data_IF_713848459238
#
_entry.id   IF_713848459238
#
_cell.length_a   1.000
_cell.length_b   1.000
_cell.length_c   1.000
_cell.angle_alpha   90.00
_cell.angle_beta   90.00
_cell.angle_gamma   90.00
#
_symmetry.space_group_name_H-M   'P 1'
#
loop_
_entity.id
_entity.type
_entity.pdbx_description
1 polymer ?
#
# COMPACT_ATOMS: atom_id res chain seq x y z
N UNK A 1 5.16 9.88 -38.51
CA UNK A 1 5.95 10.24 -37.76
C UNK A 1 4.92 10.47 -36.35
N UNK A 2 4.10 10.65 -36.46
CA UNK A 2 3.18 10.26 -35.10
C UNK A 2 2.82 8.66 -34.58
N UNK A 3 2.82 7.99 -35.32
CA UNK A 3 2.63 6.38 -34.94
C UNK A 3 4.02 5.66 -34.31
N UNK A 4 4.98 6.79 -34.85
CA UNK A 4 6.33 6.01 -34.29
C UNK A 4 7.06 6.30 -32.75
N UNK A 5 6.27 7.60 -32.49
CA UNK A 5 6.40 8.06 -30.97
C UNK A 5 5.62 7.56 -30.07
N UNK A 6 4.32 6.70 -30.45
CA UNK A 6 3.37 6.16 -29.85
C UNK A 6 3.79 4.33 -28.94
N UNK A 7 4.93 4.53 -29.90
CA UNK A 7 5.32 3.19 -29.20
C UNK A 7 6.25 3.15 -27.79
N UNK A 8 6.95 4.26 -27.99
CA UNK A 8 7.67 4.72 -26.96
C UNK A 8 7.37 4.69 -25.15
N UNK A 9 7.62 3.84 -24.71
CA UNK A 9 7.04 4.17 -23.08
C UNK A 9 8.22 4.62 -22.52
N UNK A 10 7.98 6.29 -22.39
CA UNK A 10 9.39 6.80 -21.56
C UNK A 10 9.62 6.73 -20.19
N UNK A 11 8.75 5.31 -19.31
CA UNK A 11 9.17 4.97 -18.01
C UNK A 11 10.25 3.55 -18.02
N UNK A 12 10.88 3.12 -18.99
CA UNK A 12 11.75 2.39 -19.20
C UNK A 12 13.07 2.84 -19.14
N UNK A 13 14.06 2.07 -17.92
CA UNK A 13 15.74 2.14 -18.62
C UNK A 13 15.64 1.77 -20.07
N UNK A 14 16.18 2.88 -21.16
CA UNK A 14 16.17 2.69 -22.25
C UNK A 14 17.93 1.76 -22.80
N UNK A 15 17.53 0.69 -23.15
CA UNK A 15 18.43 -0.58 -23.51
C UNK A 15 19.22 0.50 -24.54
N UNK A 16 20.26 0.74 -24.91
CA UNK A 16 21.60 0.80 -25.53
C UNK A 16 20.88 0.45 -27.00
N UNK A 17 20.44 -0.74 -27.57
CA UNK A 17 19.57 -1.74 -28.88
C UNK A 17 18.48 -0.53 -28.96
N UNK A 18 17.72 0.24 -27.93
CA UNK A 18 16.75 0.56 -28.41
C UNK A 18 16.95 1.95 -28.87
N UNK A 19 17.94 2.64 -28.28
CA UNK A 19 18.55 3.75 -29.05
C UNK A 19 19.30 4.04 -30.32
N UNK A 20 20.21 2.87 -30.41
CA UNK A 20 20.44 2.64 -32.06
C UNK A 20 19.52 2.00 -33.18
N UNK A 21 18.13 1.82 -33.26
CA UNK A 21 17.48 0.84 -33.57
C UNK A 21 16.32 2.53 -34.11
N UNK A 22 16.57 3.35 -33.04
CA UNK A 22 15.43 4.49 -33.16
C UNK A 22 16.75 5.40 -34.28
N UNK A 23 17.94 5.45 -33.91
CA UNK A 23 19.08 6.55 -34.46
C UNK A 23 18.73 6.25 -35.98
N UNK A 24 18.85 4.62 -36.36
CA UNK A 24 18.70 4.06 -37.75
C UNK A 24 17.52 4.45 -39.17
N UNK A 25 16.26 4.38 -37.39
CA UNK A 25 15.30 4.53 -38.58
C UNK A 25 15.11 6.29 -38.78
N UNK A 26 15.69 7.01 -38.06
CA UNK A 26 15.80 8.46 -38.11
C UNK A 26 17.04 8.51 -39.59
N UNK A 27 18.03 7.93 -39.49
CA UNK A 27 19.13 8.01 -40.70
C UNK A 27 17.98 7.72 -42.10
N UNK A 28 17.18 6.98 -42.14
CA UNK A 28 16.47 6.23 -43.14
C UNK A 28 15.56 6.95 -43.47
N UNK A 29 14.56 7.62 -42.34
CA UNK A 29 13.68 9.18 -43.00
C UNK A 29 14.08 10.35 -43.35
N UNK A 30 15.29 10.68 -42.38
CA UNK A 30 15.99 12.10 -42.82
C UNK A 30 17.52 11.88 -43.59
N UNK A 31 17.39 11.31 -44.58
CA UNK A 31 18.56 11.07 -45.72
C UNK A 31 19.65 12.13 -45.90
N UNK A 32 19.21 13.78 -45.94
CA UNK A 32 20.05 14.43 -45.90
C UNK A 32 20.11 15.57 -44.78
N UNK A 33 19.99 14.75 -43.77
CA UNK A 33 20.28 15.58 -42.90
C UNK A 33 21.56 14.62 -41.81
N UNK A 34 22.24 15.61 -40.98
CA UNK A 34 22.86 14.98 -39.72
C UNK A 34 22.58 15.16 -38.90
N UNK A 35 22.61 13.72 -38.17
CA UNK A 35 21.69 13.41 -36.62
C UNK A 35 22.94 13.66 -35.20
N UNK A 36 22.78 13.98 -34.63
CA UNK A 36 23.78 14.05 -33.55
C UNK A 36 22.47 13.74 -32.40
N UNK A 37 23.20 12.86 -31.48
CA UNK A 37 22.76 11.65 -30.20
C UNK A 37 23.01 12.24 -29.16
N UNK A 38 22.50 13.25 -28.35
CA UNK A 38 22.88 13.51 -26.77
C UNK A 38 22.11 13.15 -25.35
N UNK A 39 22.51 12.47 -24.53
CA UNK A 39 21.89 12.46 -23.34
C UNK A 39 21.63 13.31 -22.24
N UNK A 40 20.48 12.98 -22.01
CA UNK A 40 19.96 14.16 -21.10
C UNK A 40 20.24 13.41 -19.50
N UNK A 41 21.32 14.18 -19.13
CA UNK A 41 21.93 13.51 -17.43
C UNK A 41 20.97 14.40 -16.58
N UNK A 42 20.64 13.50 -15.41
CA UNK A 42 20.71 14.41 -14.03
C UNK A 42 20.91 13.36 -12.92
N UNK A 43 22.07 14.27 -11.96
CA UNK A 43 22.28 13.24 -10.95
C UNK A 43 23.21 12.12 -11.45
N UNK A 44 24.03 12.48 -12.61
CA UNK A 44 24.71 11.41 -12.75
C UNK A 44 23.61 9.95 -13.89
N UNK A 45 22.09 9.77 -13.85
CA UNK A 45 21.50 8.92 -14.66
C UNK A 45 21.19 9.57 -15.83
N UNK A 46 21.33 9.10 -16.94
CA UNK A 46 20.59 9.21 -17.90
C UNK A 46 18.95 9.16 -17.78
N UNK A 47 18.46 10.10 -18.15
CA UNK A 47 17.48 10.51 -17.85
C UNK A 47 16.38 10.62 -19.70
N UNK A 48 17.17 10.48 -20.41
CA UNK A 48 16.41 10.67 -22.15
C UNK A 48 17.94 10.47 -23.14
N UNK A 49 17.25 11.02 -24.21
CA UNK A 49 18.18 11.57 -25.27
C UNK A 49 17.49 12.89 -25.89
N UNK A 50 18.29 13.17 -26.54
CA UNK A 50 17.83 14.51 -27.52
C UNK A 50 18.47 13.87 -29.36
N UNK A 51 17.64 13.85 -30.11
CA UNK A 51 18.29 13.85 -31.43
C UNK A 51 18.06 14.70 -31.81
N UNK A 52 19.17 15.82 -32.34
CA UNK A 52 19.14 16.82 -33.61
C UNK A 52 19.48 16.40 -34.69
N UNK A 53 18.28 17.35 -35.58
CA UNK A 53 18.77 17.32 -36.88
C UNK A 53 19.28 18.30 -37.50
N UNK A 54 20.27 18.37 -38.51
CA UNK A 54 20.78 19.75 -38.92
C UNK A 54 21.04 19.35 -40.68
N UNK A 55 20.23 20.47 -40.96
CA UNK A 55 20.46 20.30 -42.80
C UNK A 55 22.03 20.27 -42.80
N UNK A 56 22.62 21.24 -42.47
CA UNK A 56 24.20 21.70 -42.35
C UNK A 56 25.17 20.60 -42.29
N UNK A 57 25.84 20.13 -43.27
CA UNK A 57 26.65 19.12 -43.05
C UNK A 57 28.05 19.20 -42.70
N UNK A 58 28.39 20.42 -42.97
CA UNK A 58 29.77 21.21 -42.77
C UNK A 58 30.22 21.63 -41.92
N UNK A 59 28.85 22.24 -41.05
CA UNK A 59 29.12 22.71 -39.73
C UNK A 59 29.44 22.33 -38.36
N UNK A 60 30.28 23.25 -37.22
CA UNK A 60 30.76 22.61 -36.14
C UNK A 60 29.49 21.74 -35.05
N UNK A 61 29.41 20.60 -34.94
CA UNK A 61 29.35 20.40 -33.74
C UNK A 61 28.09 21.25 -32.73
N UNK A 62 26.78 21.35 -32.94
CA UNK A 62 26.21 21.71 -31.84
C UNK A 62 26.34 21.42 -30.29
N UNK A 63 27.05 20.46 -29.99
CA UNK A 63 27.76 20.46 -28.70
C UNK A 63 27.98 21.42 -28.08
N UNK A 64 29.16 22.89 -28.35
CA UNK A 64 29.57 23.71 -28.24
C UNK A 64 28.59 24.15 -28.20
N UNK A 65 27.41 24.82 -28.59
CA UNK A 65 26.32 25.70 -28.64
C UNK A 65 26.17 26.29 -26.66
N UNK A 66 26.23 27.45 -26.25
CA UNK A 66 25.61 27.73 -25.17
C UNK A 66 24.21 27.39 -25.08
N UNK A 67 22.82 27.61 -25.89
CA UNK A 67 21.87 27.51 -25.92
C UNK A 67 21.56 25.94 -26.07
N UNK A 68 22.59 25.16 -27.03
CA UNK A 68 22.06 23.89 -26.76
C UNK A 68 22.19 23.30 -25.42
N UNK A 69 23.42 23.49 -24.65
CA UNK A 69 23.54 23.74 -23.15
C UNK A 69 22.53 24.04 -22.03
N UNK A 70 22.23 24.95 -22.28
CA UNK A 70 21.03 25.71 -21.54
C UNK A 70 19.47 24.81 -21.57
N UNK A 71 19.41 24.48 -23.12
CA UNK A 71 18.43 23.63 -23.15
C UNK A 71 18.05 21.85 -22.49
N UNK A 72 19.44 21.57 -23.11
CA UNK A 72 19.85 20.58 -22.18
C UNK A 72 19.71 20.16 -20.71
N UNK A 73 20.28 20.92 -20.07
CA UNK A 73 20.40 21.48 -18.65
C UNK A 73 18.80 21.69 -18.24
N UNK A 74 18.08 22.42 -19.16
CA UNK A 74 16.64 22.61 -18.73
C UNK A 74 15.10 21.21 -18.80
N UNK A 75 15.79 20.54 -19.83
CA UNK A 75 14.98 19.14 -20.32
C UNK A 75 15.26 18.45 -18.85
N UNK A 76 16.91 18.65 -18.72
CA UNK A 76 17.17 17.34 -17.31
C UNK A 76 15.96 17.64 -15.88
N UNK A 77 16.30 19.12 -15.95
CA UNK A 77 15.41 19.64 -14.61
C UNK A 77 13.97 19.16 -14.74
N UNK A 78 13.28 19.98 -15.97
CA UNK A 78 12.14 19.21 -16.37
C UNK A 78 11.48 17.81 -16.03
N UNK A 79 12.29 17.10 -16.60
CA UNK A 79 12.40 15.41 -16.46
C UNK A 79 12.23 14.68 -15.11
N UNK A 80 13.66 15.69 -14.36
CA UNK A 80 13.83 15.28 -13.07
C UNK A 80 12.50 15.53 -12.35
N UNK A 81 11.86 16.78 -12.33
CA UNK A 81 10.69 16.74 -11.67
C UNK A 81 9.38 16.21 -11.78
N UNK A 82 9.60 16.23 -13.58
CA UNK A 82 8.06 15.05 -13.90
C UNK A 82 8.20 13.74 -13.10
N UNK A 83 9.66 13.10 -13.20
CA UNK A 83 9.58 11.90 -12.41
C UNK A 83 9.51 11.79 -11.08
N UNK A 84 9.71 13.03 -10.10
CA UNK A 84 9.51 13.17 -8.88
C UNK A 84 8.16 13.36 -8.42
N UNK A 85 7.27 14.32 -8.89
CA UNK A 85 5.88 14.56 -9.26
C UNK A 85 4.96 13.58 -9.38
N UNK A 86 5.51 12.34 -10.44
CA UNK A 86 4.66 11.06 -10.67
C UNK A 86 5.09 9.99 -9.41
N UNK A 87 5.83 9.96 -9.09
CA UNK A 87 6.41 9.23 -7.34
C UNK A 87 5.49 9.53 -6.57
N UNK A 88 5.71 10.99 -6.78
CA UNK A 88 5.01 11.60 -5.18
C UNK A 88 3.87 11.26 -5.60
N UNK A 89 2.88 11.19 -6.50
CA UNK A 89 1.30 10.97 -6.96
C UNK A 89 1.24 9.28 -6.17
N UNK A 90 2.13 8.71 -7.05
CA UNK A 90 1.96 7.25 -6.66
C UNK A 90 2.18 7.14 -5.01
N UNK A 91 2.80 7.70 -4.46
CA UNK A 91 2.73 7.21 -2.88
C UNK A 91 1.51 8.04 -1.88
N UNK A 92 1.20 9.21 -2.46
CA UNK A 92 0.66 9.80 -1.97
C UNK A 92 -0.86 8.81 -2.11
N UNK A 93 -1.51 8.28 -3.48
CA UNK A 93 -2.23 7.22 -3.40
C UNK A 93 -2.34 5.95 -2.77
N UNK A 94 -1.17 5.45 -2.63
CA UNK A 94 -0.34 3.79 -1.81
C UNK A 94 -1.43 4.98 -0.23
N UNK A 95 -0.88 5.69 0.10
CA UNK A 95 -0.98 5.92 1.53
C UNK A 95 -2.40 6.44 2.00
N UNK A 96 -3.03 7.31 0.82
CA UNK A 96 -4.61 7.17 1.06
C UNK A 96 -5.73 5.84 1.04
N UNK A 97 -5.02 4.48 0.29
CA UNK A 97 -5.36 3.35 0.17
C UNK A 97 -5.52 2.58 1.80
N UNK A 98 -4.24 2.87 2.13
CA UNK A 98 -4.06 2.15 3.86
C UNK A 98 -4.21 3.09 4.63
N UNK A 99 -4.63 4.65 4.29
CA UNK A 99 -5.76 4.97 5.27
C UNK A 99 -6.84 4.76 5.44
N UNK A 100 -7.39 4.63 3.94
CA UNK A 100 -9.25 4.15 3.80
C UNK A 100 -9.24 2.59 4.51
N UNK A 101 -8.46 1.79 4.58
CA UNK A 101 -8.18 0.65 5.74
C UNK A 101 -8.05 0.16 6.65
N UNK A 102 -7.29 1.80 7.18
CA UNK A 102 -6.96 1.80 8.53
C UNK A 102 -8.71 2.53 9.60
N UNK A 103 -9.36 3.10 8.42
CA UNK A 103 -10.75 3.66 8.49
C UNK A 103 -11.40 2.60 8.77
N UNK A 104 -11.64 1.33 7.89
CA UNK A 104 -12.39 0.09 8.14
C UNK A 104 -11.82 -0.78 9.04
N UNK A 105 -10.97 -0.98 9.24
CA UNK A 105 -10.34 -1.75 10.85
C UNK A 105 -10.60 -0.95 11.81
N UNK A 106 -10.87 0.04 12.13
CA UNK A 106 -11.41 1.00 13.31
C UNK A 106 -12.85 0.75 13.59
N UNK A 107 -13.52 0.72 12.46
CA UNK A 107 -15.07 0.59 12.79
C UNK A 107 -15.42 -1.39 12.82
N UNK A 108 -14.27 -1.71 12.92
CA UNK A 108 -14.16 -3.30 13.54
C UNK A 108 -14.52 -3.21 14.79
N UNK A 109 -13.57 -2.39 15.54
CA UNK A 109 -13.91 -2.53 16.90
C UNK A 109 -14.64 -1.77 17.44
N UNK A 110 -15.07 -2.39 18.86
CA UNK A 110 -16.64 -1.49 19.25
C UNK A 110 -15.95 -0.08 19.32
N UNK A 111 -16.83 0.47 19.28
CA UNK A 111 -16.92 2.46 19.69
C UNK A 111 -17.12 2.57 20.71
N UNK A 112 -18.23 1.92 21.65
CA UNK A 112 -18.11 2.27 23.24
C UNK A 112 -17.81 0.88 24.08
N UNK A 113 -17.69 0.60 25.01
CA UNK A 113 -17.72 -0.20 26.16
C UNK A 113 -19.38 -0.41 26.29
N UNK A 114 -19.88 -1.74 26.81
CA UNK A 114 -21.35 -2.10 26.86
C UNK A 114 -21.62 -1.83 28.54
N UNK A 115 -22.71 -1.69 28.88
CA UNK A 115 -23.08 -1.92 30.41
C UNK A 115 -23.53 -2.77 30.63
N UNK A 116 -22.98 -3.31 31.78
CA UNK A 116 -22.76 -5.10 32.28
C UNK A 116 -22.97 -4.80 33.29
N UNK A 117 -24.02 -5.15 33.93
CA UNK A 117 -24.31 -5.61 35.27
C UNK A 117 -22.82 -5.61 36.46
N UNK A 118 -22.61 -5.33 37.16
CA UNK A 118 -21.76 -5.43 38.17
C UNK A 118 -20.00 -5.04 37.55
N UNK A 119 -20.05 -4.35 36.56
CA UNK A 119 -18.68 -4.78 35.91
C UNK A 119 -18.75 -2.93 35.19
N UNK A 120 -17.55 -2.28 35.50
CA UNK A 120 -17.27 -0.84 35.01
C UNK A 120 -16.34 -1.41 33.73
N UNK A 121 -15.95 -1.44 32.48
CA UNK A 121 -15.39 -1.43 31.26
C UNK A 121 -15.05 -0.08 30.58
N UNK A 122 -14.05 -0.06 30.38
CA UNK A 122 -13.45 0.77 30.29
C UNK A 122 -12.04 0.43 28.56
N UNK A 123 -12.09 0.67 27.45
CA UNK A 123 -11.27 -0.16 26.51
C UNK A 123 -10.85 0.93 25.39
N UNK A 124 -9.76 1.26 25.19
CA UNK A 124 -9.51 2.23 24.16
C UNK A 124 -7.98 1.50 23.50
N UNK A 125 -8.17 1.56 22.34
CA UNK A 125 -7.04 1.14 21.42
C UNK A 125 -6.13 2.55 20.45
N UNK A 126 -4.93 2.40 20.35
CA UNK A 126 -3.81 3.37 19.71
C UNK A 126 -3.20 2.58 18.89
N UNK A 127 -3.29 2.26 17.44
CA UNK A 127 -2.75 1.79 16.88
C UNK A 127 -1.45 2.66 16.59
N UNK A 128 -0.13 1.73 16.65
CA UNK A 128 1.62 2.37 16.40
C UNK A 128 1.80 3.20 14.92
N UNK A 129 1.19 2.24 13.99
CA UNK A 129 1.05 2.85 12.93
C UNK A 129 -0.24 2.68 12.28
N UNK A 130 -1.02 2.77 10.93
CA UNK A 130 -2.16 3.61 10.48
C UNK A 130 -3.17 2.13 10.80
N UNK A 131 -2.17 0.81 10.47
CA UNK A 131 -3.29 -0.11 11.53
C UNK A 131 -2.66 -1.30 12.17
N UNK A 132 -2.74 -1.57 12.96
CA UNK A 132 -3.10 -2.24 14.04
C UNK A 132 -2.89 -3.98 14.41
N UNK A 133 -2.13 -4.67 14.88
CA UNK A 133 -3.01 -6.19 15.27
C UNK A 133 -3.75 -6.08 16.68
N UNK A 134 -3.75 -5.21 17.17
CA UNK A 134 -4.39 -4.75 18.59
C UNK A 134 -5.57 -4.90 18.19
N UNK A 135 -6.34 -5.84 19.06
CA UNK A 135 -8.05 -6.39 18.90
C UNK A 135 -8.61 -6.65 20.74
N UNK A 136 -9.74 -5.67 20.51
CA UNK A 136 -10.70 -6.02 21.37
C UNK A 136 -11.77 -6.43 21.08
N UNK A 137 -12.91 -6.92 21.88
CA UNK A 137 -14.48 -6.50 21.81
C UNK A 137 -14.95 -7.19 23.00
N UNK A 138 -16.53 -6.89 22.29
CA UNK A 138 -17.95 -7.14 23.32
C UNK A 138 -18.82 -7.78 22.66
N UNK A 139 -19.06 -9.25 23.42
CA UNK A 139 -20.14 -9.45 22.57
C UNK A 139 -21.49 -10.55 23.58
N UNK A 140 -22.35 -9.63 23.24
CA UNK A 140 -23.39 -10.53 24.01
C UNK A 140 -23.81 -11.95 23.58
N UNK A 141 -23.95 -12.76 24.21
CA UNK A 141 -24.04 -14.38 23.86
C UNK A 141 -25.20 -14.55 24.02
N UNK A 142 -26.42 -13.93 24.28
CA UNK A 142 -27.89 -13.89 24.19
C UNK A 142 -28.55 -13.32 23.31
N UNK A 143 -28.90 -13.50 21.62
CA UNK A 143 -29.25 -12.83 20.25
C UNK A 143 -30.80 -12.15 20.79
N UNK A 144 -31.72 -12.64 20.93
CA UNK A 144 -32.75 -12.53 21.55
C UNK A 144 -33.14 -11.89 22.46
N UNK A 145 -32.55 -10.88 23.11
CA UNK A 145 -32.95 -9.88 24.17
C UNK A 145 -33.20 -8.60 24.37
N UNK A 146 -34.19 -8.08 24.67
CA UNK A 146 -34.76 -6.86 24.75
C UNK A 146 -33.43 -5.55 25.09
N UNK A 147 -33.10 -4.26 24.69
CA UNK A 147 -31.93 -3.83 25.37
C UNK A 147 -31.87 -3.14 26.67
N UNK A 148 -33.31 -3.05 27.00
CA UNK A 148 -33.50 -3.10 28.84
C UNK A 148 -33.02 -4.44 29.57
N UNK A 149 -32.80 -5.61 29.20
CA UNK A 149 -32.19 -6.78 29.69
C UNK A 149 -31.16 -7.07 29.41
N UNK A 150 -30.26 -6.24 28.35
CA UNK A 150 -29.06 -6.78 28.08
C UNK A 150 -27.51 -6.46 29.30
N UNK A 151 -27.75 -5.45 29.83
CA UNK A 151 -27.36 -5.48 31.03
C UNK A 151 -27.22 -6.75 32.18
N UNK A 152 -27.99 -7.39 32.18
CA UNK A 152 -28.04 -8.76 32.71
C UNK A 152 -27.61 -9.85 31.87
N UNK A 153 -27.34 -9.96 30.36
CA UNK A 153 -27.22 -10.91 29.84
C UNK A 153 -25.81 -11.28 29.64
N UNK A 154 -25.33 -12.54 29.59
CA UNK A 154 -23.74 -13.12 29.30
C UNK A 154 -22.78 -12.30 28.07
N UNK A 155 -21.73 -12.41 28.49
CA UNK A 155 -21.08 -11.34 27.92
C UNK A 155 -19.62 -12.22 27.39
N UNK A 156 -18.89 -12.12 26.32
CA UNK A 156 -17.75 -12.17 25.87
C UNK A 156 -17.00 -10.72 26.20
N UNK A 157 -15.98 -11.44 26.74
CA UNK A 157 -14.94 -9.85 26.98
C UNK A 157 -13.77 -10.79 26.12
N UNK A 158 -13.28 -9.56 25.51
CA UNK A 158 -11.78 -10.68 24.56
C UNK A 158 -10.98 -8.96 24.32
N UNK A 159 -9.46 -9.76 24.63
CA UNK A 159 -8.26 -8.99 24.13
C UNK A 159 -7.53 -9.40 23.55
N UNK A 160 -6.86 -9.17 22.54
CA UNK A 160 -6.12 -9.44 21.67
C UNK A 160 -4.81 -8.70 20.95
N UNK A 161 -3.65 -9.31 20.68
CA UNK A 161 -2.52 -8.60 20.25
C UNK A 161 -1.44 -9.74 18.83
N UNK A 162 -1.84 -9.60 17.70
CA UNK A 162 -1.28 -10.34 16.61
C UNK A 162 0.02 -9.73 16.32
N UNK A 163 0.97 -10.39 16.29
CA UNK A 163 2.69 -9.96 16.36
C UNK A 163 2.76 -9.25 15.34
N UNK A 164 3.60 -7.72 15.43
CA UNK A 164 3.89 -7.33 14.21
C UNK A 164 2.82 -5.72 13.96
N UNK A 165 3.27 -5.17 12.75
CA UNK A 165 2.59 -3.94 12.52
C UNK A 165 2.12 -3.83 11.49
N UNK A 166 1.10 -2.81 11.43
CA UNK A 166 0.92 -2.55 9.81
C UNK A 166 -0.28 -2.89 9.37
N UNK A 167 0.10 -3.47 8.29
CA UNK A 167 -0.89 -4.03 7.51
C UNK A 167 -1.22 -5.71 7.66
N UNK A 168 -0.08 -6.37 7.58
CA UNK A 168 -0.23 -7.53 7.81
C UNK A 168 -0.59 -8.68 9.07
N UNK A 169 -0.59 -7.38 10.01
CA UNK A 169 -0.77 -7.54 11.51
C UNK A 169 -2.61 -7.07 11.52
N UNK A 170 -2.95 -5.95 10.73
CA UNK A 170 -4.31 -5.51 10.82
C UNK A 170 -5.06 -6.34 10.11
N UNK A 171 -4.78 -7.08 8.97
CA UNK A 171 -5.26 -8.18 8.08
C UNK A 171 -5.34 -9.38 8.93
N UNK A 172 -4.43 -10.08 9.48
CA UNK A 172 -4.73 -10.97 10.53
C UNK A 172 -5.80 -10.46 11.62
N UNK A 173 -5.05 -9.78 12.43
CA UNK A 173 -6.33 -9.45 13.16
C UNK A 173 -8.01 -9.16 12.89
N UNK A 174 -8.19 -8.63 11.46
CA UNK A 174 -9.48 -8.73 10.90
C UNK A 174 -10.22 -10.52 11.00
N UNK A 175 -8.99 -11.34 10.53
CA UNK A 175 -9.84 -12.52 10.19
C UNK A 175 -9.86 -13.46 11.46
N UNK A 176 -8.95 -13.10 12.28
CA UNK A 176 -9.49 -13.74 13.80
C UNK A 176 -10.70 -13.02 14.40
N UNK A 177 -10.65 -11.86 14.23
CA UNK A 177 -11.96 -11.32 14.93
C UNK A 177 -13.26 -11.85 14.59
N UNK A 178 -13.14 -12.57 12.98
CA UNK A 178 -14.63 -13.05 12.44
C UNK A 178 -14.40 -14.20 12.92
N UNK A 179 -13.32 -15.24 12.61
CA UNK A 179 -13.81 -16.59 13.10
C UNK A 179 -14.00 -16.64 14.65
N UNK A 180 -13.60 -15.81 15.39
CA UNK A 180 -13.43 -15.16 17.11
C UNK A 180 -15.36 -15.58 16.98
N UNK A 181 -15.74 -14.28 16.20
CA UNK A 181 -17.40 -13.87 16.66
C UNK A 181 -17.88 -14.92 15.79
N UNK A 182 -17.46 -16.11 15.07
CA UNK A 182 -18.29 -17.12 14.84
C UNK A 182 -18.30 -18.29 15.56
N UNK A 183 -17.24 -18.52 16.12
CA UNK A 183 -17.13 -19.67 17.20
C UNK A 183 -18.08 -18.84 18.27
N UNK A 184 -17.68 -17.61 18.95
CA UNK A 184 -18.80 -17.06 19.95
C UNK A 184 -20.54 -17.50 19.73
N UNK A 185 -21.04 -17.41 19.18
CA UNK A 185 -21.97 -17.73 18.05
C UNK A 185 -22.34 -19.20 18.52
N UNK A 186 -21.63 -19.88 18.34
CA UNK A 186 -21.91 -21.70 18.94
C UNK A 186 -22.52 -21.92 19.57
N UNK A 187 -22.14 -20.88 20.84
CA UNK A 187 -22.15 -21.23 22.63
C UNK A 187 -21.57 -22.39 23.26
N UNK A 188 -20.59 -22.81 23.04
CA UNK A 188 -19.36 -23.51 23.36
C UNK A 188 -18.50 -22.70 24.58
N UNK A 189 -18.03 -23.46 25.37
CA UNK A 189 -17.35 -23.13 26.68
C UNK A 189 -16.21 -22.44 26.13
N UNK A 190 -15.62 -21.66 26.96
CA UNK A 190 -14.31 -20.83 26.28
C UNK A 190 -13.06 -21.39 25.90
N UNK A 191 -12.87 -22.44 26.51
CA UNK A 191 -12.04 -23.88 26.12
C UNK A 191 -12.15 -24.33 24.64
N UNK A 192 -13.61 -24.29 24.38
CA UNK A 192 -13.64 -25.22 22.93
C UNK A 192 -13.51 -24.04 22.21
N UNK A 193 -13.92 -22.58 22.50
CA UNK A 193 -13.79 -21.60 21.63
C UNK A 193 -12.60 -20.98 21.43
N UNK A 194 -11.78 -21.12 22.08
CA UNK A 194 -10.35 -20.96 21.92
C UNK A 194 -9.41 -22.31 20.94
N UNK A 195 -9.79 -23.69 21.60
CA UNK A 195 -9.42 -24.41 20.77
C UNK A 195 -9.79 -24.40 19.60
N UNK A 196 -10.88 -24.13 18.73
CA UNK A 196 -11.54 -24.25 17.64
C UNK A 196 -10.89 -22.95 16.61
N UNK A 197 -10.99 -21.80 17.33
CA UNK A 197 -10.13 -20.86 16.71
C UNK A 197 -8.65 -21.21 16.52
N UNK A 198 -7.92 -21.74 17.40
CA UNK A 198 -6.46 -22.29 17.17
C UNK A 198 -6.56 -22.73 16.04
N UNK A 199 -7.27 -23.94 15.84
CA UNK A 199 -7.04 -24.82 14.86
C UNK A 199 -7.79 -24.45 13.66
N UNK A 200 -8.51 -23.21 13.42
CA UNK A 200 -8.59 -22.20 12.29
C UNK A 200 -7.54 -21.70 11.58
N UNK A 201 -6.85 -21.14 12.28
CA UNK A 201 -6.04 -19.59 12.28
C UNK A 201 -4.53 -20.34 12.21
N UNK A 202 -4.22 -21.78 12.39
CA UNK A 202 -2.91 -22.03 12.92
C UNK A 202 -1.89 -21.80 11.74
N UNK A 203 -3.00 -22.49 10.24
CA UNK A 203 -2.38 -22.47 9.25
C UNK A 203 -1.85 -21.26 8.61
N UNK A 204 -2.55 -20.24 8.41
CA UNK A 204 -2.61 -18.57 7.94
C UNK A 204 -1.29 -18.09 8.89
N UNK A 205 -1.71 -17.99 10.43
CA UNK A 205 -0.53 -17.82 11.21
C UNK A 205 0.70 -18.20 11.04
N UNK A 206 0.91 -19.81 10.96
CA UNK A 206 2.60 -19.97 10.50
C UNK A 206 2.68 -20.22 9.49
N UNK A 207 2.28 -19.85 8.01
CA UNK A 207 2.10 -18.89 6.75
C UNK A 207 2.84 -17.80 7.22
N UNK A 208 2.28 -17.02 7.64
CA UNK A 208 2.72 -15.73 7.70
C UNK A 208 3.70 -15.38 8.71
N UNK A 209 4.27 -16.53 9.60
CA UNK A 209 5.41 -16.77 10.46
C UNK A 209 5.24 -15.75 11.53
N UNK A 210 3.90 -15.90 11.97
CA UNK A 210 2.98 -14.72 13.14
C UNK A 210 2.30 -15.59 14.08
N UNK A 211 2.43 -15.42 15.60
CA UNK A 211 1.48 -15.35 16.41
C UNK A 211 0.49 -14.46 16.81
N UNK A 212 -0.38 -15.01 17.25
CA UNK A 212 -1.19 -14.30 18.13
C UNK A 212 -1.47 -14.27 20.01
N UNK A 213 -1.20 -13.69 20.84
CA UNK A 213 -1.97 -13.57 22.22
C UNK A 213 -3.06 -12.79 22.35
N UNK A 214 -4.25 -14.21 22.78
CA UNK A 214 -5.74 -13.76 23.16
C UNK A 214 -5.79 -14.57 24.14
N UNK A 215 -6.33 -12.88 25.36
CA UNK A 215 -7.24 -13.73 26.33
C UNK A 215 -8.80 -13.27 26.29
N UNK A 216 -9.59 -14.60 26.59
CA UNK A 216 -11.18 -14.49 26.27
C UNK A 216 -11.83 -14.93 27.43
N UNK A 217 -12.92 -14.13 28.03
CA UNK A 217 -13.14 -13.87 29.30
C UNK A 217 -15.02 -14.48 28.78
N UNK A 218 -15.67 -14.71 29.69
CA UNK A 218 -17.00 -15.20 29.42
C UNK A 218 -17.68 -15.06 30.78
N UNK A 219 -18.51 -13.74 31.08
CA UNK A 219 -18.92 -13.17 32.03
C UNK A 219 -20.85 -13.07 32.33
N UNK A 220 -21.04 -13.52 33.27
CA UNK A 220 -22.41 -14.00 33.43
C UNK A 220 -22.77 -13.25 35.18
N UNK A 221 -23.48 -11.92 34.76
CA UNK A 221 -23.88 -11.10 36.03
C UNK A 221 -24.64 -12.03 36.90
#
# INVERSE_FOLDING_TARGET
>A
IKSCFNQFNFSKNFKIKEILIFENVLKKIFKNYRIETEKILSRGKCRGFIYILSKDLTGNSIRDDRNFNFIQNSLAVGLENYCLIKAKKKHENVDREISTGAEIQSQLLPDYCPSIYGVDLAAHCRPALQLGGDYYDFMCLKTNISEKRKEKARWALVIGDVMGKGIPAGLLMTMLRGMLRAEVLTGLPPDRILHDLNQLAINDLDQSHRFVTLFYSDYDP
#
